data_IF_473590903426
#
_entry.id   IF_473590903426
#
_cell.length_a   1.000
_cell.length_b   1.000
_cell.length_c   1.000
_cell.angle_alpha   90.00
_cell.angle_beta   90.00
_cell.angle_gamma   90.00
#
_symmetry.space_group_name_H-M   'P 1'
#
loop_
_entity.id
_entity.type
_entity.pdbx_description
1 polymer ?
#
# COMPACT_ATOMS: atom_id res chain seq x y z
N UNK A 1 -18.31 33.97 -16.17
CA UNK A 1 -17.05 34.14 -14.77
C UNK A 1 -16.66 32.14 -15.25
N UNK A 2 -15.61 32.04 -15.44
CA UNK A 2 -14.84 31.04 -15.20
C UNK A 2 -14.33 30.42 -14.31
N UNK A 3 -15.13 29.60 -13.36
CA UNK A 3 -14.68 28.63 -11.97
C UNK A 3 -13.69 27.65 -12.78
N UNK A 4 -12.41 27.79 -12.48
CA UNK A 4 -11.35 26.51 -12.38
C UNK A 4 -11.49 26.12 -11.56
N UNK A 5 -12.34 24.79 -10.97
CA UNK A 5 -12.00 23.91 -10.10
C UNK A 5 -10.40 23.30 -10.48
N UNK A 6 -9.71 23.65 -9.67
CA UNK A 6 -8.31 23.00 -9.41
C UNK A 6 -8.45 21.87 -9.61
N UNK A 7 -8.00 20.60 -10.87
CA UNK A 7 -7.88 19.52 -10.47
C UNK A 7 -6.51 19.03 -9.69
N UNK A 8 -7.31 18.78 -8.20
CA UNK A 8 -6.27 18.10 -6.86
C UNK A 8 -6.29 16.70 -7.07
N UNK A 9 -5.60 16.24 -6.92
CA UNK A 9 -5.31 15.00 -5.93
C UNK A 9 -5.84 14.15 -6.24
N UNK A 10 -6.38 13.48 -7.23
CA UNK A 10 -6.56 12.01 -7.24
C UNK A 10 -6.20 10.76 -7.03
N UNK A 11 -6.73 10.60 -5.65
CA UNK A 11 -6.11 9.22 -4.86
C UNK A 11 -7.05 8.01 -5.34
N UNK A 12 -6.17 6.90 -5.76
CA UNK A 12 -6.67 5.51 -6.08
C UNK A 12 -7.05 4.80 -4.78
N UNK A 13 -8.26 4.58 -4.68
CA UNK A 13 -8.58 3.18 -3.78
C UNK A 13 -8.44 1.97 -4.41
N UNK A 14 -7.60 1.07 -3.81
CA UNK A 14 -7.40 -0.43 -4.37
C UNK A 14 -7.85 -1.48 -3.33
N UNK A 15 -8.55 -2.40 -3.66
CA UNK A 15 -9.35 -3.43 -3.14
C UNK A 15 -8.30 -4.66 -2.41
N UNK A 16 -7.69 -4.78 -1.55
CA UNK A 16 -6.90 -6.14 -0.89
C UNK A 16 -6.96 -7.18 -1.13
N UNK A 17 -6.04 -7.53 -1.42
CA UNK A 17 -6.21 -9.55 -1.97
C UNK A 17 -6.45 -10.01 -0.64
N UNK A 18 -5.79 -9.51 0.57
CA UNK A 18 -6.06 -10.47 1.72
C UNK A 18 -7.12 -10.39 2.22
N UNK A 19 -7.60 -9.32 2.63
CA UNK A 19 -8.89 -8.40 3.36
C UNK A 19 -10.16 -8.26 3.34
N UNK A 20 -10.21 -8.11 1.32
CA UNK A 20 -10.60 -7.80 0.69
C UNK A 20 -11.40 -6.04 0.64
N UNK A 21 -11.00 -5.53 1.81
CA UNK A 21 -11.44 -3.93 2.48
C UNK A 21 -10.59 -3.17 1.36
N UNK A 22 -11.27 -2.04 0.71
CA UNK A 22 -10.73 -0.79 0.28
C UNK A 22 -9.88 -0.06 1.18
N UNK A 23 -8.43 0.56 0.20
CA UNK A 23 -7.97 0.96 0.92
C UNK A 23 -7.18 2.21 0.34
N UNK A 24 -6.67 3.54 0.43
CA UNK A 24 -6.44 4.52 0.01
C UNK A 24 -4.98 4.65 -0.79
N UNK A 25 -4.75 4.70 -1.90
CA UNK A 25 -3.22 4.66 -2.17
C UNK A 25 -2.71 6.52 -2.86
N UNK A 26 -2.52 6.84 -2.06
CA UNK A 26 -1.96 8.06 -2.15
C UNK A 26 -1.30 9.00 -3.19
N UNK A 27 -1.58 9.96 -3.38
CA UNK A 27 -0.74 10.22 -5.05
C UNK A 27 1.29 10.39 -4.28
N UNK A 28 1.11 11.16 -3.11
CA UNK A 28 2.58 10.54 -2.76
C UNK A 28 3.46 9.25 -2.78
N UNK A 29 2.40 8.00 -2.34
CA UNK A 29 2.40 6.94 -2.54
C UNK A 29 2.94 6.40 -4.28
N UNK A 30 1.54 6.80 -5.09
CA UNK A 30 1.67 7.02 -6.30
C UNK A 30 3.10 7.17 -7.50
N UNK A 31 3.68 8.48 -7.06
CA UNK A 31 4.73 8.46 -6.93
C UNK A 31 5.63 8.04 -6.49
N UNK A 32 6.02 7.82 -5.19
CA UNK A 32 7.13 7.29 -4.43
C UNK A 32 7.29 5.57 -5.16
N UNK A 33 6.25 5.09 -5.69
CA UNK A 33 6.41 3.73 -6.34
C UNK A 33 6.73 3.73 -7.91
N UNK A 34 6.63 4.94 -8.47
CA UNK A 34 7.02 4.73 -9.96
C UNK A 34 8.27 5.36 -9.56
N UNK A 35 8.99 6.10 -8.85
CA UNK A 35 10.12 6.78 -8.90
C UNK A 35 11.17 5.63 -8.02
N UNK A 36 10.82 4.28 -7.66
CA UNK A 36 11.27 3.37 -7.48
C UNK A 36 11.10 2.10 -8.15
N UNK A 37 10.36 2.33 -9.39
CA UNK A 37 10.01 1.10 -10.43
C UNK A 37 9.06 0.19 -9.51
N UNK A 38 8.21 0.00 -8.81
CA UNK A 38 7.51 -0.42 -7.71
C UNK A 38 6.06 -1.06 -8.97
N UNK A 39 5.41 -1.83 -8.61
CA UNK A 39 4.50 -2.52 -8.79
C UNK A 39 3.27 -1.54 -7.94
N UNK A 40 1.77 -1.42 -7.92
CA UNK A 40 1.09 -1.39 -7.59
C UNK A 40 0.42 -2.23 -6.49
N UNK A 41 0.14 -1.51 -5.00
CA UNK A 41 0.18 -2.35 -3.77
C UNK A 41 -0.89 -3.21 -3.87
N UNK A 42 -0.83 -4.44 -3.80
CA UNK A 42 -1.83 -5.53 -3.76
C UNK A 42 -2.72 -5.86 -2.46
N UNK A 43 -1.92 -5.50 -1.05
CA UNK A 43 -2.13 -5.41 -0.27
C UNK A 43 -2.25 -4.58 0.36
N UNK A 44 -3.20 -4.34 1.17
CA UNK A 44 -3.14 -2.79 2.53
C UNK A 44 -2.15 -2.75 3.41
N UNK A 45 -2.02 -1.47 3.62
CA UNK A 45 -1.06 -1.49 4.93
C UNK A 45 -0.74 -2.47 6.17
N UNK A 46 -1.83 -2.46 6.98
CA UNK A 46 -2.23 -3.52 7.69
C UNK A 46 -1.72 -4.99 7.37
N UNK A 47 -2.76 -5.34 6.17
CA UNK A 47 -2.03 -7.05 5.95
C UNK A 47 -0.79 -6.81 5.47
N UNK A 48 0.10 -5.96 5.34
CA UNK A 48 1.54 -5.85 4.51
C UNK A 48 2.10 -6.14 5.90
N UNK A 49 1.49 -5.33 7.09
CA UNK A 49 2.54 -5.51 7.96
C UNK A 49 2.44 -6.70 8.73
N UNK A 50 1.07 -7.98 8.55
CA UNK A 50 0.63 -8.82 9.65
C UNK A 50 1.74 -9.56 8.63
N UNK A 51 1.98 -9.77 7.17
CA UNK A 51 2.50 -10.53 6.53
C UNK A 51 4.06 -10.38 7.15
N UNK A 52 4.78 -8.90 7.07
CA UNK A 52 6.05 -9.43 7.58
C UNK A 52 6.52 -9.49 8.91
N UNK A 53 5.17 -9.30 9.69
CA UNK A 53 5.08 -9.84 11.07
C UNK A 53 5.38 -11.42 11.18
N UNK A 54 4.97 -12.13 10.47
CA UNK A 54 4.73 -13.49 10.27
C UNK A 54 5.98 -13.97 10.25
N UNK A 55 6.74 -13.46 9.05
CA UNK A 55 8.07 -13.61 8.52
C UNK A 55 9.04 -13.80 9.19
N UNK A 56 9.09 -12.47 9.96
CA UNK A 56 10.10 -12.31 10.92
C UNK A 56 10.03 -13.51 11.91
N UNK A 57 8.59 -13.55 12.47
CA UNK A 57 8.44 -14.45 13.81
C UNK A 57 9.03 -16.17 13.00
N UNK A 58 8.95 -16.29 11.93
CA UNK A 58 9.12 -17.63 11.63
C UNK A 58 11.11 -17.21 11.14
N UNK A 59 11.30 -16.76 10.93
CA UNK A 59 12.82 -16.20 11.36
C UNK A 59 13.68 -17.02 12.14
N UNK A 60 12.67 -15.91 13.25
CA UNK A 60 13.44 -16.14 14.62
C UNK A 60 13.26 -17.25 15.11
N UNK A 61 12.15 -18.20 15.07
CA UNK A 61 11.75 -19.52 15.46
C UNK A 61 12.88 -20.42 14.59
N UNK A 62 13.33 -20.11 13.54
CA UNK A 62 14.06 -21.00 13.06
C UNK A 62 15.88 -21.06 13.33
N UNK A 63 16.07 -20.03 13.94
CA UNK A 63 17.26 -19.71 14.65
C UNK A 63 17.24 -19.83 16.37
N UNK A 64 16.34 -19.78 16.84
CA UNK A 64 15.98 -19.59 18.55
C UNK A 64 15.53 -20.86 19.05
N UNK A 65 15.08 -22.34 18.18
CA UNK A 65 15.24 -23.58 18.38
C UNK A 65 16.60 -24.77 18.62
#
# INVERSE_FOLDING_TARGET
>A
MKSLVRKEGMEEIIKCQNCTQGFVWSKEEQKLYKSRGLPSPRYCPICRGIIEARERDHARNKYER
#
